data_IF_564863136676
#
_entry.id   IF_564863136676
#
_cell.length_a   1.000
_cell.length_b   1.000
_cell.length_c   1.000
_cell.angle_alpha   90.00
_cell.angle_beta   90.00
_cell.angle_gamma   90.00
#
_symmetry.space_group_name_H-M   'P 1'
#
loop_
_entity.id
_entity.type
_entity.pdbx_description
1 polymer ?
#
# COMPACT_ATOMS: atom_id res chain seq x y z
N UNK A 1 0.91 0.76 -18.82
CA UNK A 1 1.59 2.37 -18.33
C UNK A 1 0.97 3.63 -19.29
N UNK A 2 -0.07 4.86 -18.67
CA UNK A 2 0.15 6.12 -19.74
C UNK A 2 1.17 6.59 -19.77
N UNK A 3 1.84 7.32 -21.04
CA UNK A 3 2.97 8.03 -20.81
C UNK A 3 3.10 9.20 -20.19
N UNK A 4 3.81 9.94 -19.78
CA UNK A 4 3.93 10.97 -19.19
C UNK A 4 3.80 12.00 -20.05
N UNK A 5 3.75 11.88 -21.30
CA UNK A 5 3.46 12.55 -22.31
C UNK A 5 1.92 12.77 -22.59
N UNK A 6 0.64 12.07 -22.26
CA UNK A 6 -0.17 11.77 -22.35
C UNK A 6 -1.27 12.52 -21.28
N UNK A 7 -0.45 13.51 -20.00
CA UNK A 7 -1.00 13.67 -18.99
C UNK A 7 -0.92 15.10 -19.21
N UNK A 8 -2.46 15.73 -18.64
CA UNK A 8 -2.91 17.24 -19.08
C UNK A 8 -1.65 17.91 -17.67
N UNK A 9 -1.23 19.20 -18.35
CA UNK A 9 -0.68 20.01 -17.19
C UNK A 9 -1.19 20.17 -15.82
N UNK A 10 -2.70 19.80 -15.91
CA UNK A 10 -3.28 19.90 -14.02
C UNK A 10 -2.54 18.43 -13.46
N UNK A 11 -3.06 17.53 -14.54
CA UNK A 11 -2.25 16.14 -13.79
C UNK A 11 -0.96 15.52 -13.66
N UNK A 12 0.42 16.29 -14.76
CA UNK A 12 1.54 16.55 -14.14
C UNK A 12 1.59 17.05 -12.79
N UNK A 13 0.74 17.80 -12.54
CA UNK A 13 1.13 18.89 -11.23
C UNK A 13 0.82 18.20 -9.93
N UNK A 14 -0.31 17.11 -10.32
CA UNK A 14 -1.19 15.75 -9.15
C UNK A 14 0.24 14.79 -9.18
N UNK A 15 0.55 14.35 -10.22
CA UNK A 15 1.94 13.27 -9.71
C UNK A 15 3.07 14.07 -9.40
N UNK A 16 3.51 15.29 -9.45
CA UNK A 16 4.98 15.86 -8.76
C UNK A 16 4.13 16.08 -7.54
N UNK A 17 3.58 16.34 -6.94
CA UNK A 17 2.97 16.52 -5.64
C UNK A 17 2.92 15.18 -5.32
N UNK A 18 2.66 14.20 -5.89
CA UNK A 18 2.36 12.50 -4.91
C UNK A 18 3.68 11.89 -5.03
N UNK A 19 4.50 12.25 -6.55
CA UNK A 19 5.74 12.14 -6.20
C UNK A 19 6.73 12.69 -5.00
N UNK A 20 6.14 14.07 -4.79
CA UNK A 20 7.35 14.79 -3.77
C UNK A 20 6.91 14.37 -2.14
N UNK A 21 5.73 13.66 -2.27
CA UNK A 21 5.21 12.90 -1.25
C UNK A 21 5.49 11.83 -0.37
N UNK A 22 5.69 10.48 -1.59
CA UNK A 22 6.66 9.45 -1.98
C UNK A 22 8.08 9.74 -1.59
N UNK A 23 8.43 10.90 -1.92
CA UNK A 23 9.80 11.12 -1.67
C UNK A 23 10.30 11.85 0.04
N UNK A 24 9.30 12.24 0.46
CA UNK A 24 9.64 12.79 1.77
C UNK A 24 9.36 11.44 3.04
N UNK A 25 8.36 10.39 2.48
CA UNK A 25 8.46 9.65 2.84
C UNK A 25 9.20 8.26 3.02
N UNK A 26 10.15 7.53 1.98
CA UNK A 26 10.43 6.62 1.38
C UNK A 26 11.99 6.94 1.63
N UNK A 27 12.41 8.28 1.49
CA UNK A 27 13.73 8.81 1.11
C UNK A 27 14.17 9.77 2.04
N UNK A 28 13.47 10.72 2.36
CA UNK A 28 13.70 11.88 3.14
C UNK A 28 13.21 11.16 5.12
N UNK A 29 12.57 10.10 5.16
CA UNK A 29 11.68 10.11 6.33
C UNK A 29 11.24 10.93 7.38
N UNK A 30 10.64 12.35 6.52
CA UNK A 30 10.66 13.80 7.24
C UNK A 30 9.25 13.96 7.16
N UNK A 31 9.08 13.75 8.21
CA UNK A 31 7.16 13.81 8.72
C UNK A 31 6.84 15.63 8.36
N UNK A 32 7.41 16.51 8.61
CA UNK A 32 7.14 17.76 8.03
C UNK A 32 7.04 18.08 6.43
N UNK A 33 8.07 17.43 5.70
CA UNK A 33 8.04 17.23 4.37
C UNK A 33 7.11 16.50 3.73
N UNK A 34 6.67 15.53 4.41
CA UNK A 34 5.23 14.96 3.94
C UNK A 34 4.23 15.46 4.22
N UNK A 35 3.92 16.21 5.36
CA UNK A 35 2.59 16.57 5.59
C UNK A 35 2.49 18.52 5.20
N UNK A 36 3.25 18.88 4.43
CA UNK A 36 3.59 19.94 4.07
C UNK A 36 2.80 19.58 2.25
N UNK A 37 3.02 18.54 1.99
CA UNK A 37 2.19 18.17 0.93
C UNK A 37 0.78 18.23 1.26
N UNK A 38 0.58 18.27 2.19
CA UNK A 38 -0.97 18.23 2.44
C UNK A 38 -1.91 19.26 2.80
N UNK A 39 -3.06 19.40 2.53
CA UNK A 39 -3.95 20.39 2.74
C UNK A 39 -4.18 20.84 4.57
N UNK A 40 -4.54 22.00 4.95
CA UNK A 40 -4.25 22.18 6.72
C UNK A 40 -5.37 21.30 7.05
N UNK A 41 -6.48 20.27 6.71
CA UNK A 41 -7.23 18.78 7.52
C UNK A 41 -7.32 17.97 6.70
N UNK A 42 -5.79 17.32 7.13
CA UNK A 42 -5.63 16.20 5.80
C UNK A 42 -6.16 14.81 6.79
N UNK A 43 -6.68 13.54 5.91
CA UNK A 43 -6.91 12.45 6.23
C UNK A 43 -6.38 11.50 5.36
N UNK A 44 -5.47 10.44 6.63
CA UNK A 44 -4.52 9.55 6.45
C UNK A 44 -5.55 8.03 7.18
N UNK A 45 -5.67 7.26 6.14
CA UNK A 45 -6.46 5.84 6.32
C UNK A 45 -6.18 4.64 5.67
N UNK A 46 -5.50 3.72 6.26
CA UNK A 46 -5.19 2.60 6.19
C UNK A 46 -6.11 1.66 6.20
N UNK A 47 -6.90 1.23 5.39
CA UNK A 47 -8.48 0.93 5.46
C UNK A 47 -8.73 -0.71 6.31
N UNK A 48 -7.81 -1.53 5.94
CA UNK A 48 -7.60 -3.03 6.49
C UNK A 48 -7.89 -3.02 7.99
N UNK A 49 -7.37 -1.84 8.67
CA UNK A 49 -6.87 -1.90 10.17
C UNK A 49 -7.64 -0.53 10.93
N UNK A 50 -8.18 0.53 10.08
CA UNK A 50 -8.53 1.39 10.35
C UNK A 50 -7.72 2.44 11.50
N UNK A 51 -6.26 2.56 10.53
CA UNK A 51 -5.41 3.15 11.05
C UNK A 51 -4.98 4.50 10.66
N UNK A 52 -4.54 5.42 10.68
CA UNK A 52 -4.16 6.65 10.59
C UNK A 52 -4.34 8.07 11.18
N UNK A 53 -4.98 9.09 10.67
CA UNK A 53 -5.11 9.99 11.59
C UNK A 53 -5.82 11.46 10.93
N UNK A 54 -6.98 12.27 11.02
CA UNK A 54 -7.81 13.25 10.94
C UNK A 54 -7.35 14.22 11.45
N UNK A 55 -7.51 15.27 10.48
CA UNK A 55 -6.57 16.50 10.62
C UNK A 55 -4.96 16.61 10.88
N UNK A 56 -4.15 17.99 10.66
CA UNK A 56 -2.82 17.81 10.78
C UNK A 56 -2.58 17.59 12.11
N UNK A 57 -2.67 17.53 13.13
CA UNK A 57 -2.33 16.99 14.45
C UNK A 57 -2.12 15.32 15.05
N UNK A 58 -3.64 14.59 14.30
CA UNK A 58 -3.28 12.94 14.17
C UNK A 58 -2.06 12.23 12.96
N UNK A 59 -2.48 13.34 11.85
CA UNK A 59 -2.01 13.28 10.53
C UNK A 59 -0.42 13.15 11.12
N UNK A 60 -0.26 14.40 11.51
CA UNK A 60 1.48 14.20 11.99
C UNK A 60 2.26 13.75 13.34
N UNK A 61 0.92 13.17 13.86
CA UNK A 61 1.32 11.87 15.28
C UNK A 61 1.51 10.66 14.32
N UNK A 62 0.57 10.30 13.61
CA UNK A 62 0.72 9.09 12.84
C UNK A 62 2.02 8.69 12.03
N UNK A 63 2.65 9.84 11.32
CA UNK A 63 3.56 9.52 10.39
C UNK A 63 4.62 9.91 11.33
N UNK A 64 5.34 10.89 12.19
CA UNK A 64 5.88 10.89 13.24
C UNK A 64 6.30 9.86 13.78
N UNK A 65 5.37 9.37 14.49
CA UNK A 65 5.27 7.94 15.53
C UNK A 65 5.17 6.43 15.25
N UNK A 66 4.63 6.14 14.47
CA UNK A 66 3.68 5.03 13.68
C UNK A 66 3.67 4.48 12.95
N UNK A 67 4.09 5.23 11.39
CA UNK A 67 4.73 5.50 9.79
C UNK A 67 6.29 5.38 9.56
N UNK A 68 6.47 6.32 9.92
CA UNK A 68 8.06 6.88 9.05
C UNK A 68 9.34 5.65 10.34
N UNK A 69 8.93 5.62 11.76
CA UNK A 69 10.47 5.15 11.80
C UNK A 69 10.09 3.51 11.77
N UNK A 70 8.94 3.19 11.37
CA UNK A 70 8.31 1.68 11.22
C UNK A 70 8.65 1.58 10.02
N UNK A 71 8.77 1.86 8.93
CA UNK A 71 9.41 1.96 7.70
C UNK A 71 10.69 0.40 7.57
N UNK A 72 10.46 -0.66 6.82
CA UNK A 72 11.34 -2.00 6.97
C UNK A 72 12.16 -1.20 5.93
N UNK A 73 13.70 -1.37 6.35
CA UNK A 73 15.09 -0.90 5.70
C UNK A 73 15.03 -1.49 4.09
N UNK A 74 14.44 -2.47 3.80
CA UNK A 74 14.09 -3.34 2.47
C UNK A 74 12.94 -3.29 1.94
N UNK A 75 12.19 -1.92 2.26
CA UNK A 75 10.97 -1.78 1.58
C UNK A 75 11.20 -1.09 0.08
N UNK A 76 10.30 -1.85 -0.84
CA UNK A 76 10.50 -2.26 -2.27
C UNK A 76 8.84 -2.19 -2.79
N UNK A 77 9.16 -0.32 -3.09
CA UNK A 77 7.58 -0.52 -4.49
C UNK A 77 7.45 -0.40 -5.78
N UNK A 78 6.93 -1.66 -6.13
CA UNK A 78 7.07 -1.65 -7.39
C UNK A 78 5.69 -1.32 -8.29
N UNK A 79 5.86 -0.43 -9.25
CA UNK A 79 4.65 -0.12 -9.98
C UNK A 79 3.54 -0.99 -10.79
N UNK A 80 2.64 -0.87 -10.92
CA UNK A 80 1.94 -1.44 -12.06
C UNK A 80 1.01 -1.31 -12.38
N UNK A 81 0.53 -0.09 -12.52
CA UNK A 81 -0.32 1.31 -12.37
C UNK A 81 -0.99 2.37 -12.45
N UNK A 82 -1.03 3.40 -12.82
CA UNK A 82 -1.31 4.60 -12.14
C UNK A 82 -2.57 5.39 -13.22
N UNK A 83 -3.52 6.31 -12.47
CA UNK A 83 -4.69 6.50 -13.23
C UNK A 83 -4.74 7.97 -12.41
N UNK A 84 -4.71 8.97 -13.09
CA UNK A 84 -4.66 10.67 -12.96
C UNK A 84 -5.59 11.22 -13.39
N UNK A 85 -6.71 11.75 -12.42
CA UNK A 85 -8.01 12.50 -13.47
C UNK A 85 -8.96 12.88 -12.49
N UNK A 86 -9.65 14.24 -12.85
CA UNK A 86 -10.84 14.46 -11.55
C UNK A 86 -10.34 15.15 -10.48
N UNK A 87 -8.99 15.41 -9.98
CA UNK A 87 -8.19 16.01 -8.75
C UNK A 87 -8.23 14.88 -8.10
N UNK A 88 -7.95 13.55 -8.55
CA UNK A 88 -7.58 12.00 -7.90
C UNK A 88 -6.32 11.67 -8.46
N UNK A 89 -5.90 10.90 -7.95
CA UNK A 89 -4.62 9.78 -8.52
C UNK A 89 -4.76 8.60 -7.53
N UNK A 90 -5.00 7.12 -8.32
CA UNK A 90 -4.85 5.82 -7.99
C UNK A 90 -3.90 5.08 -8.75
N UNK A 91 -2.70 4.89 -7.53
CA UNK A 91 -1.98 3.78 -7.60
C UNK A 91 -2.05 2.34 -7.11
N UNK A 92 -1.81 1.52 -8.37
CA UNK A 92 -1.95 0.15 -8.18
C UNK A 92 -0.45 -0.25 -8.15
N UNK A 93 0.17 -1.03 -7.15
CA UNK A 93 1.26 -1.31 -6.56
C UNK A 93 1.75 -2.95 -5.78
N UNK A 94 2.93 -3.71 -6.13
CA UNK A 94 3.28 -4.48 -5.22
C UNK A 94 4.14 -3.74 -3.71
N UNK A 95 3.98 -3.65 -2.65
CA UNK A 95 5.18 -3.89 -1.93
C UNK A 95 5.50 -4.68 -1.21
N UNK A 96 6.67 -4.74 -1.06
CA UNK A 96 7.73 -6.00 -0.91
C UNK A 96 8.84 -5.55 0.58
N UNK A 97 8.91 -6.27 1.44
CA UNK A 97 9.80 -6.22 2.56
C UNK A 97 9.65 -7.22 3.30
N UNK A 98 10.83 -7.30 4.06
CA UNK A 98 10.76 -8.05 5.43
C UNK A 98 10.09 -7.56 6.66
N UNK A 99 9.44 -8.49 7.47
CA UNK A 99 9.15 -8.01 8.97
C UNK A 99 10.37 -8.07 9.97
N UNK A 100 10.82 -7.35 9.60
CA UNK A 100 12.22 -7.32 10.17
C UNK A 100 12.47 -6.08 11.83
N UNK A 101 11.10 -5.22 11.15
CA UNK A 101 11.26 -4.38 12.51
C UNK A 101 9.39 -4.27 13.29
N UNK A 102 9.46 -3.61 14.46
CA UNK A 102 7.46 -3.67 14.55
C UNK A 102 7.30 -2.39 13.82
N UNK A 103 5.81 -3.04 12.98
CA UNK A 103 5.68 -2.39 11.67
C UNK A 103 3.64 -1.99 12.62
N UNK A 104 4.04 -1.37 13.26
CA UNK A 104 2.43 -0.98 14.14
C UNK A 104 1.41 -0.42 12.89
N UNK A 105 1.56 0.43 11.99
CA UNK A 105 0.84 0.78 10.62
C UNK A 105 0.31 -0.15 9.90
N UNK A 106 0.81 -1.79 9.94
CA UNK A 106 -0.17 -2.93 8.97
C UNK A 106 -0.11 -4.25 10.19
N UNK A 107 0.52 -4.28 11.14
CA UNK A 107 0.58 -5.69 12.33
C UNK A 107 0.70 -4.89 13.69
N UNK A 108 -0.12 -4.30 14.18
CA UNK A 108 0.01 -3.22 15.36
C UNK A 108 -0.07 -4.74 16.38
N UNK A 109 0.84 -4.57 17.52
CA UNK A 109 1.54 -5.69 18.45
C UNK A 109 1.80 -6.69 18.08
N UNK A 110 2.26 -7.20 16.87
CA UNK A 110 3.18 -8.25 16.21
C UNK A 110 4.40 -7.70 16.10
N UNK A 111 5.43 -8.81 17.22
CA UNK A 111 6.91 -8.49 17.10
C UNK A 111 7.31 -8.98 15.65
N UNK A 112 8.24 -8.58 15.22
CA UNK A 112 9.09 -8.88 14.18
C UNK A 112 9.25 -10.42 13.98
N UNK A 113 8.93 -10.97 12.38
CA UNK A 113 8.71 -12.40 12.69
C UNK A 113 9.95 -12.90 11.78
N UNK A 114 11.05 -11.50 10.94
CA UNK A 114 11.80 -11.87 9.66
C UNK A 114 11.65 -12.82 8.72
N UNK A 115 10.44 -12.66 8.52
CA UNK A 115 9.87 -13.21 7.65
C UNK A 115 9.50 -12.56 6.02
N UNK A 116 9.68 -12.44 4.88
CA UNK A 116 9.67 -11.80 3.27
C UNK A 116 8.04 -11.42 3.65
N UNK A 117 7.42 -10.62 3.04
CA UNK A 117 5.96 -10.08 2.56
C UNK A 117 5.97 -9.74 0.95
N UNK A 118 5.24 -10.03 -0.10
CA UNK A 118 4.80 -9.39 -0.88
C UNK A 118 3.03 -9.35 -1.26
N UNK A 119 2.97 -7.72 -1.24
CA UNK A 119 1.12 -7.64 -0.99
C UNK A 119 1.03 -6.68 -2.34
N UNK A 120 -0.36 -7.32 -3.10
CA UNK A 120 -0.65 -5.98 -3.77
C UNK A 120 -1.51 -5.17 -2.89
N UNK A 121 -1.08 -3.90 -3.55
CA UNK A 121 -1.92 -2.66 -2.42
C UNK A 121 -2.01 -1.48 -3.43
N UNK A 122 -3.47 -0.95 -3.46
CA UNK A 122 -4.24 0.28 -3.97
C UNK A 122 -4.30 1.53 -2.97
N UNK A 123 -3.60 2.84 -3.38
CA UNK A 123 -3.80 3.98 -2.86
C UNK A 123 -4.36 4.41 -3.75
N UNK A 124 -5.54 5.18 -3.00
CA UNK A 124 -6.10 6.84 -3.64
C UNK A 124 -6.35 7.89 -2.98
N UNK A 125 -5.38 9.20 -4.08
CA UNK A 125 -5.30 9.84 -3.59
C UNK A 125 -6.19 10.86 -3.98
N UNK A 126 -6.79 11.62 -2.84
CA UNK A 126 -7.60 13.10 -3.79
C UNK A 126 -6.85 14.37 -3.50
N UNK A 127 -7.22 15.52 -4.12
CA UNK A 127 -6.26 16.57 -3.93
C UNK A 127 -7.32 18.14 -4.18
N UNK A 128 -6.94 18.73 -3.11
CA UNK A 128 -7.35 20.46 -3.96
C UNK A 128 -6.60 20.93 -4.14
N UNK A 129 -7.06 21.23 -5.61
CA UNK A 129 -5.35 22.18 -5.55
C UNK A 129 -4.19 21.48 -6.37
N UNK A 130 -2.92 21.73 -5.02
CA UNK A 130 -1.49 21.41 -5.06
C UNK A 130 -1.25 20.46 -4.06
N UNK A 131 -2.47 20.43 -3.54
CA UNK A 131 -2.03 19.51 -2.26
C UNK A 131 -3.48 18.38 -1.45
N UNK A 132 -2.64 17.36 -0.91
CA UNK A 132 -3.72 16.00 -0.82
C UNK A 132 -4.73 16.25 0.31
N UNK A 133 -5.38 15.90 0.00
CA UNK A 133 -6.66 16.48 0.87
C UNK A 133 -7.32 14.93 1.83
N UNK A 134 -6.78 13.48 1.01
CA UNK A 134 -6.79 12.06 1.72
C UNK A 134 -6.31 11.69 0.79
N UNK A 135 -5.61 10.55 1.82
CA UNK A 135 -4.83 9.03 1.10
C UNK A 135 -5.59 8.03 1.78
N UNK A 136 -6.06 7.27 0.77
CA UNK A 136 -6.70 6.20 1.45
C UNK A 136 -5.85 4.53 0.91
N UNK A 137 -5.78 3.80 1.50
CA UNK A 137 -4.80 2.47 1.54
C UNK A 137 -5.40 1.10 1.32
N UNK A 138 -5.34 0.35 0.62
CA UNK A 138 -6.31 -0.87 0.78
C UNK A 138 -5.62 -1.85 0.04
N UNK A 139 -5.38 -3.02 0.99
CA UNK A 139 -4.40 -4.36 0.95
C UNK A 139 -5.23 -5.43 1.64
N UNK A 140 -5.12 -6.68 1.09
CA UNK A 140 -5.48 -7.95 1.32
C UNK A 140 -4.60 -8.11 3.20
N UNK A 141 -4.75 -7.96 3.85
CA UNK A 141 -4.42 -7.81 5.39
C UNK A 141 -4.81 -9.99 5.51
N UNK A 142 -5.97 -10.71 5.32
CA UNK A 142 -5.26 -11.65 5.59
C UNK A 142 -4.06 -12.69 4.31
N UNK A 143 -3.89 -11.98 3.73
CA UNK A 143 -2.89 -12.28 2.52
C UNK A 143 -1.25 -11.97 3.48
N UNK A 144 -1.41 -11.07 4.29
CA UNK A 144 -0.48 -10.53 4.73
C UNK A 144 0.29 -11.50 6.09
N UNK A 145 -1.31 -11.72 6.67
CA UNK A 145 -0.71 -13.06 8.09
C UNK A 145 -0.81 -14.09 7.47
N UNK A 146 -1.28 -14.66 6.69
CA UNK A 146 -1.07 -15.48 5.70
C UNK A 146 0.65 -16.17 5.68
N UNK A 147 2.03 -14.93 5.22
CA UNK A 147 2.97 -15.24 4.59
C UNK A 147 3.36 -14.93 5.61
N UNK A 148 3.23 -14.45 7.10
CA UNK A 148 3.77 -14.30 8.25
C UNK A 148 3.57 -15.56 8.97
N UNK A 149 2.74 -16.45 8.32
CA UNK A 149 2.45 -17.43 9.15
C UNK A 149 1.48 -17.63 10.46
N UNK A 150 0.91 -15.96 10.67
CA UNK A 150 -0.37 -15.79 11.96
C UNK A 150 -1.36 -16.50 11.46
N UNK A 151 -1.70 -16.32 10.58
CA UNK A 151 -3.17 -17.14 9.92
C UNK A 151 -2.88 -18.40 8.97
N UNK A 152 -2.98 -19.85 9.38
CA UNK A 152 -3.05 -20.62 8.77
C UNK A 152 -3.89 -20.65 7.42
N UNK A 153 -3.84 -21.10 6.25
CA UNK A 153 -4.73 -20.88 5.23
C UNK A 153 -5.60 -22.03 5.35
N UNK A 154 -4.62 -22.86 5.67
CA UNK A 154 -6.23 -24.23 5.89
C UNK A 154 -7.62 -24.55 4.53
N UNK A 155 -8.56 -24.28 4.90
CA UNK A 155 -9.63 -24.44 4.06
C UNK A 155 -10.10 -22.71 4.19
N UNK A 156 -9.26 -21.79 4.71
CA UNK A 156 -9.54 -20.19 4.34
C UNK A 156 -9.64 -19.95 2.90
N UNK A 157 -10.31 -18.89 2.35
CA UNK A 157 -10.45 -18.39 0.90
C UNK A 157 -9.57 -16.89 0.66
N UNK A 158 -8.42 -17.67 1.27
CA UNK A 158 -7.34 -16.63 0.96
C UNK A 158 -5.65 -17.33 0.23
N UNK A 159 -5.04 -16.51 -0.29
CA UNK A 159 -3.97 -16.93 -1.34
C UNK A 159 -2.63 -16.66 -0.87
N UNK A 160 -2.60 -15.40 0.07
CA UNK A 160 -1.17 -15.22 0.52
C UNK A 160 -0.33 -14.23 -0.82
N UNK A 161 1.19 -14.68 -0.89
CA UNK A 161 1.81 -14.06 -2.18
C UNK A 161 1.48 -14.22 -3.35
N UNK A 162 0.66 -15.28 -3.60
CA UNK A 162 0.23 -15.40 -5.29
C UNK A 162 -0.69 -14.17 -5.73
N UNK A 163 -1.96 -13.57 -4.79
CA UNK A 163 -2.32 -12.66 -4.79
C UNK A 163 -1.43 -11.54 -5.27
N UNK A 164 -0.44 -11.09 -4.74
CA UNK A 164 0.62 -9.94 -5.27
C UNK A 164 1.38 -10.53 -6.45
N UNK A 165 2.04 -11.13 -6.66
CA UNK A 165 2.63 -12.07 -7.80
C UNK A 165 2.17 -12.22 -8.99
N UNK A 166 0.75 -12.87 -9.34
CA UNK A 166 -0.13 -12.57 -10.16
C UNK A 166 0.25 -11.28 -10.86
N UNK A 167 -0.13 -9.94 -10.23
CA UNK A 167 -0.05 -9.10 -11.16
C UNK A 167 0.84 -9.07 -11.97
N UNK A 168 1.93 -9.06 -11.58
CA UNK A 168 3.90 -9.43 -12.08
C UNK A 168 3.46 -10.59 -12.88
N UNK A 169 3.53 -11.43 -12.86
CA UNK A 169 3.57 -12.98 -13.54
C UNK A 169 2.60 -13.38 -14.18
N UNK A 170 1.96 -12.94 -15.04
CA UNK A 170 0.56 -14.25 -16.04
C UNK A 170 0.57 -15.39 -15.76
N UNK A 171 1.82 -16.31 -15.42
CA UNK A 171 2.16 -17.80 -15.58
C UNK A 171 1.45 -18.43 -14.32
N UNK A 172 1.27 -17.35 -13.07
CA UNK A 172 0.39 -17.63 -12.15
C UNK A 172 -0.89 -17.70 -12.29
N UNK A 173 -1.50 -18.87 -11.85
CA UNK A 173 -2.77 -19.84 -12.43
C UNK A 173 -3.62 -19.05 -11.50
N UNK A 174 -4.90 -17.74 -12.04
CA UNK A 174 -5.88 -18.28 -11.20
C UNK A 174 -6.75 -19.49 -11.11
N UNK A 175 -7.74 -19.34 -9.84
CA UNK A 175 -9.01 -20.01 -9.74
C UNK A 175 -8.44 -21.14 -8.64
N UNK A 176 -7.24 -21.08 -8.50
CA UNK A 176 -7.01 -22.34 -7.26
C UNK A 176 -7.77 -22.47 -6.59
N UNK A 177 -8.53 -21.33 -5.87
CA UNK A 177 -9.39 -22.01 -4.73
C UNK A 177 -10.52 -22.17 -5.13
N UNK A 178 -11.18 -21.99 -5.92
CA UNK A 178 -12.28 -22.42 -6.60
C UNK A 178 -11.87 -24.34 -6.82
N UNK A 179 -10.90 -24.33 -7.80
CA UNK A 179 -10.52 -25.77 -7.94
C UNK A 179 -10.66 -26.84 -6.59
N UNK A 180 -10.10 -25.95 -6.15
CA UNK A 180 -9.92 -26.70 -4.45
C UNK A 180 -11.30 -27.22 -3.83
N UNK A 181 -12.55 -25.85 -3.84
CA UNK A 181 -13.67 -26.21 -3.18
C UNK A 181 -14.64 -27.23 -3.76
N UNK A 182 -14.63 -27.37 -5.28
CA UNK A 182 -14.88 -28.51 -5.88
C UNK A 182 -14.57 -29.98 -6.26
N UNK A 183 -13.22 -30.02 -5.46
CA UNK A 183 -12.57 -31.26 -5.27
C UNK A 183 -11.88 -31.44 -6.42
N UNK A 184 -11.47 -30.87 -7.22
CA UNK A 184 -10.76 -30.84 -8.65
C UNK A 184 -9.17 -30.74 -8.40
N UNK A 185 -8.49 -30.29 -7.45
CA UNK A 185 -7.21 -30.53 -6.63
C UNK A 185 -6.89 -32.17 -7.54
N UNK A 186 -5.95 -31.84 -8.56
CA UNK A 186 -4.84 -33.35 -9.01
C UNK A 186 -5.20 -34.44 -10.21
N UNK A 187 -5.96 -33.28 -11.49
CA UNK A 187 -5.83 -34.10 -12.46
C UNK A 187 -5.64 -33.23 -13.71
N UNK A 188 -4.43 -33.04 -13.59
CA UNK A 188 -3.51 -32.57 -14.78
C UNK A 188 -2.58 -32.56 -14.80
#
# INVERSE_FOLDING_TARGET
MLRQSDLTAAEQKLEAVWNEHLRAEFSAHSTDETVATMVADPLIHEVPLMIGGRGRKEVYEFYAKSFLPHIPPDIEIVPISRTIGQGRLVDEIVVRFTHSIPMDWMLPGIPPTGKRVEIALVVVVQFDGDKMVHEHLYWDQASVLVQLGLLPPGRLPVVGVDGARSLLHQSIRLNGLLQRSTGREGKL
#
